data_IF_138285828545
#
_entry.id   IF_138285828545
#
_cell.length_a   1.000
_cell.length_b   1.000
_cell.length_c   1.000
_cell.angle_alpha   90.00
_cell.angle_beta   90.00
_cell.angle_gamma   90.00
#
_symmetry.space_group_name_H-M   'P 1'
#
loop_
_entity.id
_entity.type
_entity.pdbx_description
1 polymer ?
#
# COMPACT_ATOMS: atom_id res chain seq x y z
N UNK A 1 -27.99 1.22 3.19
CA UNK A 1 -27.05 1.58 3.92
C UNK A 1 -26.19 3.09 3.22
N UNK A 2 -25.40 3.73 3.90
CA UNK A 2 -24.97 4.98 3.32
C UNK A 2 -23.59 4.38 3.69
N UNK A 3 -22.83 3.47 2.83
CA UNK A 3 -21.11 4.04 3.02
C UNK A 3 -20.84 4.80 2.10
N UNK A 4 -19.77 5.55 3.07
CA UNK A 4 -19.29 6.50 2.96
C UNK A 4 -17.53 6.28 2.74
N UNK A 5 -16.87 5.22 2.53
CA UNK A 5 -15.70 4.98 1.70
C UNK A 5 -14.70 3.79 2.76
N UNK A 6 -13.88 3.07 2.15
CA UNK A 6 -12.91 2.20 3.06
C UNK A 6 -11.94 3.03 3.75
N UNK A 7 -12.43 2.32 4.89
CA UNK A 7 -11.44 2.25 6.52
C UNK A 7 -10.34 1.79 6.56
N UNK A 8 -10.11 0.73 6.24
CA UNK A 8 -9.26 -0.14 5.85
C UNK A 8 -9.56 -1.39 5.40
N UNK A 9 -8.46 -2.18 5.11
CA UNK A 9 -8.11 -3.31 4.17
C UNK A 9 -7.22 -3.84 4.62
N UNK A 10 -6.72 -5.61 4.66
CA UNK A 10 -5.79 -6.29 5.42
C UNK A 10 -5.26 -7.06 4.29
N UNK A 11 -3.15 -6.90 4.63
CA UNK A 11 -2.59 -7.88 3.71
C UNK A 11 -2.06 -8.77 4.29
N UNK A 12 -2.20 -9.88 4.18
CA UNK A 12 -1.68 -11.32 4.54
C UNK A 12 -0.05 -11.24 3.81
N UNK A 13 0.77 -11.34 4.63
CA UNK A 13 2.27 -11.17 4.84
C UNK A 13 2.95 -12.08 5.42
N UNK A 14 4.08 -12.51 4.50
CA UNK A 14 5.37 -13.49 5.37
C UNK A 14 5.92 -12.88 6.30
N UNK A 15 6.40 -11.91 6.34
CA UNK A 15 7.22 -11.27 7.38
C UNK A 15 7.21 -9.85 7.47
N UNK A 16 6.00 -9.25 8.47
CA UNK A 16 5.81 -8.60 9.20
C UNK A 16 6.59 -7.12 8.92
N UNK A 17 7.87 -7.41 9.86
CA UNK A 17 8.65 -6.17 9.49
C UNK A 17 9.37 -5.76 8.53
N UNK A 18 9.26 -6.90 7.41
CA UNK A 18 9.77 -6.53 5.87
C UNK A 18 8.58 -5.64 5.43
N UNK A 19 7.26 -6.05 5.65
CA UNK A 19 6.67 -5.48 5.17
C UNK A 19 6.29 -3.99 5.37
N UNK A 20 6.51 -3.96 7.25
CA UNK A 20 6.56 -2.70 7.55
C UNK A 20 7.93 -1.74 6.85
N UNK A 21 8.96 -1.82 6.89
CA UNK A 21 10.25 -1.44 6.48
C UNK A 21 9.69 -1.03 5.15
N UNK A 22 9.23 -1.73 4.32
CA UNK A 22 8.48 -1.00 3.08
C UNK A 22 7.71 -0.01 2.69
N UNK A 23 6.83 -0.15 3.34
CA UNK A 23 5.53 0.54 3.50
C UNK A 23 6.15 2.11 4.11
N UNK A 24 7.37 1.63 5.43
CA UNK A 24 7.47 3.05 5.76
C UNK A 24 8.53 3.96 4.81
N UNK A 25 9.10 3.46 3.59
CA UNK A 25 9.79 3.86 2.82
C UNK A 25 8.66 4.55 1.49
N UNK A 26 7.20 4.02 1.70
CA UNK A 26 6.74 4.56 0.97
C UNK A 26 5.88 6.46 1.53
N UNK A 27 6.30 6.39 2.75
CA UNK A 27 5.96 7.05 4.17
C UNK A 27 4.33 6.91 4.06
N UNK A 28 4.57 5.68 4.74
CA UNK A 28 3.29 4.98 6.11
C UNK A 28 3.94 5.29 6.91
N UNK A 29 2.83 5.64 8.27
CA UNK A 29 3.10 5.11 9.79
C UNK A 29 2.68 3.83 9.98
N UNK A 30 3.85 3.24 10.69
CA UNK A 30 3.72 2.28 11.36
C UNK A 30 3.21 2.60 12.96
N UNK A 31 1.98 1.60 13.37
CA UNK A 31 1.33 1.96 14.36
C UNK A 31 0.70 0.49 14.94
N UNK A 32 1.73 -0.06 16.11
CA UNK A 32 1.65 -0.92 16.42
C UNK A 32 -0.58 -0.47 17.85
N UNK A 33 -1.17 -1.77 17.16
CA UNK A 33 -2.64 -1.76 18.16
C UNK A 33 -2.85 -3.10 18.65
N UNK A 34 -3.97 -3.31 19.52
CA UNK A 34 -4.01 -4.43 20.13
C UNK A 34 -2.93 -5.19 20.85
N UNK A 35 -3.57 -6.98 20.64
CA UNK A 35 -2.33 -7.57 20.96
C UNK A 35 -0.71 -7.34 19.77
N UNK A 36 -0.34 -6.88 20.12
CA UNK A 36 1.04 -6.51 19.36
C UNK A 36 1.00 -6.35 17.56
N UNK A 37 -0.13 -5.89 17.04
CA UNK A 37 -0.72 -6.12 15.58
C UNK A 37 -0.34 -4.90 15.07
N UNK A 38 0.81 -4.94 13.67
CA UNK A 38 0.94 -3.84 13.17
C UNK A 38 -0.20 -3.29 11.57
N UNK A 39 -0.12 -2.12 11.86
CA UNK A 39 -1.07 -1.32 10.65
C UNK A 39 -0.05 -0.52 9.60
N UNK A 40 -0.17 -0.23 8.62
CA UNK A 40 0.63 0.72 7.82
C UNK A 40 -0.87 2.16 8.24
N UNK A 41 -0.65 3.66 8.62
CA UNK A 41 -1.34 4.43 8.20
C UNK A 41 -1.30 5.62 6.95
N UNK A 42 -1.61 5.62 6.23
CA UNK A 42 -1.95 6.61 5.13
C UNK A 42 -3.03 7.47 5.33
N UNK A 43 -2.68 8.89 5.67
CA UNK A 43 -4.09 9.74 5.78
C UNK A 43 -4.87 9.26 7.44
N UNK A 44 -6.25 9.03 6.59
CA UNK A 44 -7.27 8.75 7.42
C UNK A 44 -7.76 7.18 6.76
N UNK A 45 -6.83 6.41 6.42
CA UNK A 45 -7.09 4.91 6.18
C UNK A 45 -5.85 4.14 6.39
N UNK A 46 -6.02 2.78 7.06
CA UNK A 46 -4.64 2.07 6.89
C UNK A 46 -4.78 0.72 6.53
N UNK A 47 -3.73 0.12 6.57
CA UNK A 47 -3.69 -1.33 5.87
C UNK A 47 -3.26 -2.29 7.37
N UNK A 48 -3.80 -3.32 7.48
CA UNK A 48 -3.52 -4.06 8.38
C UNK A 48 -2.83 -5.02 8.00
N UNK A 49 -1.99 -5.64 8.82
CA UNK A 49 -0.51 -6.62 8.78
C UNK A 49 -0.98 -7.57 9.06
N UNK A 50 -1.36 -9.22 8.64
CA UNK A 50 -2.25 -10.17 9.09
C UNK A 50 -0.70 -11.42 8.92
N UNK A 51 0.20 -11.70 9.72
CA UNK A 51 1.23 -12.64 9.17
C UNK A 51 0.25 -14.06 8.67
N UNK A 52 0.85 -14.61 7.67
CA UNK A 52 0.18 -16.11 7.23
C UNK A 52 -0.27 -17.05 8.08
N UNK A 53 0.41 -17.54 9.37
CA UNK A 53 0.15 -17.88 9.88
C UNK A 53 -0.06 -17.77 11.34
N UNK A 54 -0.66 -16.09 11.55
CA UNK A 54 -1.95 -15.81 12.60
C UNK A 54 -2.90 -16.34 12.67
N UNK A 55 -3.33 -16.60 14.10
CA UNK A 55 -4.70 -16.87 14.42
C UNK A 55 -5.49 -15.91 14.59
N UNK A 56 -6.46 -15.86 13.18
CA UNK A 56 -6.82 -14.57 13.38
C UNK A 56 -8.74 -14.31 13.03
N UNK A 57 -9.58 -14.37 13.30
CA UNK A 57 -10.71 -14.51 12.94
C UNK A 57 -12.02 -13.60 13.32
N UNK A 58 -12.81 -13.61 12.30
CA UNK A 58 -12.56 -13.80 10.72
C UNK A 58 -11.61 -13.34 10.21
N UNK A 59 -11.27 -14.36 9.14
CA UNK A 59 -10.64 -13.70 7.81
C UNK A 59 -10.91 -13.75 6.09
N UNK A 60 -10.60 -13.14 4.94
CA UNK A 60 -10.64 -13.91 4.11
C UNK A 60 -11.05 -15.29 4.10
N UNK A 61 -11.72 -15.42 3.10
CA UNK A 61 -11.93 -17.13 2.45
C UNK A 61 -10.94 -17.59 2.25
N UNK A 62 -9.66 -16.98 1.40
CA UNK A 62 -8.68 -17.38 0.68
C UNK A 62 -7.44 -16.50 1.09
N UNK A 63 -6.91 -16.05 2.38
CA UNK A 63 -5.96 -15.35 2.65
C UNK A 63 -4.40 -15.60 1.84
N UNK A 64 -3.90 -14.60 0.98
CA UNK A 64 -2.79 -15.23 0.42
C UNK A 64 -1.62 -14.51 0.53
N UNK A 65 -0.89 -14.85 0.30
CA UNK A 65 0.43 -13.90 0.61
C UNK A 65 0.92 -13.53 -1.03
N UNK A 66 0.81 -11.86 -1.16
CA UNK A 66 1.07 -11.24 -2.66
C UNK A 66 -0.33 -11.14 -3.19
N UNK A 67 -1.33 -11.69 -3.09
CA UNK A 67 -2.60 -11.28 -3.57
C UNK A 67 -3.01 -10.00 -4.06
N UNK A 68 -2.31 -8.72 -3.17
CA UNK A 68 -2.87 -8.16 -3.05
C UNK A 68 -2.22 -7.20 -4.48
N UNK A 69 -3.45 -5.66 -4.56
CA UNK A 69 -2.86 -4.70 -6.07
C UNK A 69 -3.81 -3.57 -5.29
N UNK A 70 -3.39 -2.87 -5.11
CA UNK A 70 -4.45 -1.65 -4.92
C UNK A 70 -3.36 -0.66 -5.30
N UNK A 71 -3.82 1.18 -5.05
CA UNK A 71 -3.70 2.32 -5.33
C UNK A 71 -3.55 2.96 -3.86
N UNK A 72 -1.99 3.63 -3.84
CA UNK A 72 -2.39 4.52 -2.84
C UNK A 72 -1.66 6.39 -3.76
N UNK A 73 -2.55 7.14 -3.37
CA UNK A 73 -2.57 8.22 -3.49
C UNK A 73 -1.70 9.37 -3.00
N UNK A 74 -1.05 10.45 -3.69
CA UNK A 74 -0.21 11.33 -3.63
C UNK A 74 -0.40 12.44 -4.03
N UNK A 75 -0.17 13.69 -3.72
CA UNK A 75 0.41 14.85 -4.12
C UNK A 75 1.47 15.19 -4.59
N UNK A 76 2.60 14.47 -4.03
CA UNK A 76 3.80 14.73 -4.69
C UNK A 76 3.98 14.45 -6.25
N UNK A 77 4.50 14.87 -6.75
CA UNK A 77 4.96 14.88 -8.49
C UNK A 77 5.78 13.57 -8.58
N UNK A 78 5.02 13.04 -9.96
CA UNK A 78 5.60 11.91 -10.66
C UNK A 78 7.03 11.67 -10.25
N UNK A 79 7.88 13.04 -11.19
CA UNK A 79 9.44 12.80 -11.05
C UNK A 79 10.09 12.50 -9.87
N UNK A 80 9.32 12.84 -9.08
CA UNK A 80 9.94 13.38 -7.35
C UNK A 80 9.60 11.73 -6.68
N UNK A 81 8.49 11.39 -6.79
CA UNK A 81 7.88 9.90 -6.76
C UNK A 81 8.95 8.81 -7.36
N UNK A 82 9.36 8.89 -8.08
CA UNK A 82 10.33 8.37 -8.94
C UNK A 82 11.81 8.53 -8.54
N UNK A 83 12.48 9.57 -8.18
CA UNK A 83 13.48 9.74 -7.56
C UNK A 83 13.74 8.95 -5.99
N UNK A 84 12.34 9.25 -5.05
CA UNK A 84 12.69 9.08 -4.14
C UNK A 84 12.58 7.38 -3.67
N UNK A 85 11.50 6.82 -4.91
CA UNK A 85 11.79 5.39 -4.93
C UNK A 85 12.87 4.75 -5.46
N UNK A 86 14.10 5.46 -6.21
CA UNK A 86 14.98 4.96 -6.87
C UNK A 86 16.23 5.32 -5.13
N UNK A 87 15.91 6.75 -4.71
CA UNK A 87 17.03 6.78 -3.82
C UNK A 87 16.95 5.85 -2.43
N UNK A 88 15.83 5.22 -2.67
CA UNK A 88 15.40 4.19 -1.35
C UNK A 88 15.47 2.26 -1.78
N UNK A 89 15.80 2.21 -3.26
CA UNK A 89 16.35 0.94 -3.63
C UNK A 89 14.74 0.60 -3.93
N UNK A 90 13.87 1.12 -4.22
CA UNK A 90 12.72 0.45 -4.18
C UNK A 90 12.82 0.60 -5.89
N UNK A 91 12.62 -0.98 -6.87
CA UNK A 91 12.52 -0.90 -8.57
C UNK A 91 11.12 -0.44 -8.46
N UNK A 92 11.41 0.45 -9.82
CA UNK A 92 10.35 0.48 -10.27
C UNK A 92 9.86 -0.91 -11.88
N UNK A 93 8.14 -1.16 -11.40
CA UNK A 93 7.86 -2.08 -12.42
C UNK A 93 7.51 -1.32 -13.92
N UNK A 94 6.69 -0.67 -13.43
CA UNK A 94 5.93 0.29 -14.76
C UNK A 94 6.04 1.59 -14.30
N UNK A 95 5.66 2.60 -15.68
CA UNK A 95 5.12 3.75 -15.44
C UNK A 95 6.16 4.62 -15.51
N UNK A 96 5.81 5.95 -15.86
CA UNK A 96 4.69 6.80 -15.27
C UNK A 96 3.48 6.44 -16.44
N UNK A 97 2.31 6.04 -15.94
CA UNK A 97 1.02 5.83 -17.07
C UNK A 97 -0.09 6.48 -16.72
N UNK A 98 -1.09 6.94 -17.19
CA UNK A 98 -2.00 7.71 -17.02
C UNK A 98 -3.03 6.81 -16.58
N UNK A 99 -3.70 6.95 -15.61
CA UNK A 99 -5.13 6.39 -15.17
C UNK A 99 -6.05 6.34 -14.51
N UNK A 100 -7.06 5.96 -14.68
CA UNK A 100 -8.44 6.69 -14.33
C UNK A 100 -8.45 6.33 -12.87
N UNK A 101 -8.56 7.41 -11.89
CA UNK A 101 -8.89 7.50 -10.55
C UNK A 101 -10.03 7.29 -10.35
N UNK A 102 -10.31 6.81 -9.04
CA UNK A 102 -11.92 6.88 -8.25
C UNK A 102 -12.55 8.64 -8.30
N UNK A 103 -11.30 9.82 -8.31
CA UNK A 103 -12.28 11.06 -8.20
C UNK A 103 -11.82 11.77 -9.65
N UNK A 104 -10.47 11.03 -10.06
CA UNK A 104 -10.00 11.92 -11.61
C UNK A 104 -8.82 11.42 -12.15
N UNK A 105 -8.28 11.71 -12.86
CA UNK A 105 -7.27 10.95 -13.69
C UNK A 105 -6.21 11.23 -12.98
N UNK A 106 -5.37 10.34 -12.88
CA UNK A 106 -3.76 10.15 -11.61
C UNK A 106 -2.84 9.33 -13.00
N UNK A 107 -1.60 10.04 -11.99
CA UNK A 107 -0.06 9.48 -12.97
C UNK A 107 0.24 8.30 -12.25
N UNK A 108 0.33 7.22 -12.60
CA UNK A 108 1.03 6.53 -11.91
C UNK A 108 2.27 5.48 -12.37
N UNK A 109 2.93 4.55 -10.90
CA UNK A 109 4.02 3.92 -11.25
C UNK A 109 3.42 3.13 -10.10
N UNK A 110 3.94 1.68 -10.65
CA UNK A 110 3.72 0.69 -9.81
C UNK A 110 5.56 0.01 -9.22
N UNK A 111 5.05 -0.41 -8.37
CA UNK A 111 6.38 -1.28 -7.44
C UNK A 111 5.95 -2.42 -6.84
N UNK A 112 6.57 -3.43 -6.61
CA UNK A 112 6.08 -4.97 -5.82
C UNK A 112 6.59 -4.47 -4.07
N UNK A 113 5.69 -4.98 -3.30
CA UNK A 113 6.37 -5.19 -1.46
C UNK A 113 7.11 -6.20 -1.73
N UNK A 114 7.40 -6.62 -0.32
CA UNK A 114 8.60 -8.11 0.03
C UNK A 114 7.55 -9.01 -0.61
N UNK A 115 6.22 -9.16 -0.62
CA UNK A 115 5.45 -10.60 -1.01
C UNK A 115 5.12 -10.55 -2.46
N UNK A 116 5.66 -9.59 -3.20
CA UNK A 116 4.82 -9.69 -4.89
C UNK A 116 3.64 -8.47 -4.53
N UNK A 117 3.35 -7.67 -3.71
CA UNK A 117 1.90 -7.25 -3.74
C UNK A 117 1.93 -5.83 -4.79
N UNK A 118 1.11 -6.07 -5.71
CA UNK A 118 1.10 -4.95 -6.89
C UNK A 118 0.91 -3.38 -5.71
N UNK A 119 1.44 -2.66 -5.92
CA UNK A 119 1.33 -1.21 -5.43
C UNK A 119 1.39 -0.27 -6.02
N UNK A 120 0.57 0.41 -6.52
CA UNK A 120 0.31 1.72 -7.56
C UNK A 120 0.60 2.94 -6.51
N UNK A 121 1.26 4.29 -7.07
CA UNK A 121 1.22 5.22 -6.33
C UNK A 121 0.74 5.81 -7.66
N UNK A 122 -0.25 6.57 -7.42
CA UNK A 122 -0.55 7.56 -8.27
C UNK A 122 -0.61 8.97 -7.89
N UNK A 123 -0.54 9.58 -8.75
CA UNK A 123 0.24 11.44 -8.49
C UNK A 123 -1.35 11.81 -8.72
N UNK A 124 -2.08 12.93 -8.36
CA UNK A 124 -3.31 13.49 -8.41
C UNK A 124 -3.16 14.66 -9.29
N UNK A 125 -3.68 14.84 -10.35
CA UNK A 125 -3.65 16.03 -11.13
C UNK A 125 -2.60 15.45 -12.27
N UNK A 126 -2.32 16.95 -12.64
CA UNK A 126 -0.55 16.75 -14.02
C UNK A 126 0.11 17.12 -13.07
N UNK A 127 1.37 15.91 -13.66
CA UNK A 127 2.24 15.75 -12.36
C UNK A 127 3.65 16.39 -13.64
#
# INVERSE_FOLDING_TARGET
MNITGIDHFVLTVEDVEASCTFYQKLGGEIVTFGDDRKAIHFGEQKINLHPIDADVDPVAAKPTVGGGDFCLITETPTEEVERQLDERNIELVMGPVDRTGAVGSITSVYVRDPDGTLVEIGTVGDS
#
